data_IF_928224870597
#
_entry.id   IF_928224870597
#
_cell.length_a   1.000
_cell.length_b   1.000
_cell.length_c   1.000
_cell.angle_alpha   90.00
_cell.angle_beta   90.00
_cell.angle_gamma   90.00
#
_symmetry.space_group_name_H-M   'P 1'
#
loop_
_entity.id
_entity.type
_entity.pdbx_description
1 polymer ?
#
# COMPACT_ATOMS: atom_id res chain seq x y z
N UNK A 1 16.48 -9.02 12.07
CA UNK A 1 17.34 -8.02 11.30
C UNK A 1 16.74 -6.43 11.60
N UNK A 2 17.47 -5.76 12.02
CA UNK A 2 17.31 -4.51 11.77
C UNK A 2 17.65 -3.23 10.84
N UNK A 3 16.65 -2.69 9.85
CA UNK A 3 17.22 -1.91 8.81
C UNK A 3 16.49 -0.51 8.80
N UNK A 4 16.78 0.36 8.44
CA UNK A 4 17.02 1.85 8.19
C UNK A 4 16.01 2.73 7.36
N UNK A 5 15.28 3.16 7.86
CA UNK A 5 14.43 4.26 6.44
C UNK A 5 15.55 5.44 6.20
N UNK A 6 16.02 5.49 5.13
CA UNK A 6 17.21 6.26 4.35
C UNK A 6 16.55 7.59 3.64
N UNK A 7 15.06 6.93 3.08
CA UNK A 7 14.43 8.41 2.64
C UNK A 7 12.84 8.09 2.14
N UNK A 8 11.83 9.23 2.37
CA UNK A 8 10.74 8.82 1.53
C UNK A 8 10.40 10.08 0.42
N UNK A 9 10.02 9.78 -0.56
CA UNK A 9 10.21 10.28 -1.80
C UNK A 9 9.02 10.21 -2.17
N UNK A 10 8.58 11.58 -2.61
CA UNK A 10 7.40 11.64 -3.87
C UNK A 10 7.73 11.85 -5.22
N UNK A 11 7.27 10.59 -6.08
CA UNK A 11 7.13 11.24 -7.35
C UNK A 11 6.29 12.09 -8.29
N UNK A 12 7.08 12.80 -8.95
CA UNK A 12 5.97 14.32 -9.28
C UNK A 12 4.66 13.79 -10.16
N UNK A 13 4.63 12.20 -10.64
CA UNK A 13 3.47 11.89 -11.36
C UNK A 13 2.23 11.07 -10.18
N UNK A 14 3.06 10.71 -9.47
CA UNK A 14 1.96 9.62 -8.46
C UNK A 14 1.53 10.07 -7.25
N UNK A 15 0.57 9.76 -6.72
CA UNK A 15 0.14 9.92 -5.53
C UNK A 15 0.53 9.14 -4.00
N UNK A 16 1.18 8.48 -4.99
CA UNK A 16 2.27 7.42 -4.20
C UNK A 16 3.44 8.16 -3.28
N UNK A 17 4.11 7.44 -2.46
CA UNK A 17 5.06 8.06 -1.89
C UNK A 17 6.30 6.89 -1.69
N UNK A 18 7.24 6.55 -2.21
CA UNK A 18 8.49 5.68 -2.28
C UNK A 18 9.30 5.92 -1.00
N UNK A 19 9.50 4.50 0.39
CA UNK A 19 9.73 4.87 0.84
C UNK A 19 11.16 3.90 0.68
N UNK A 20 12.28 4.51 0.88
CA UNK A 20 13.34 4.13 0.77
C UNK A 20 14.68 3.34 2.11
N UNK A 21 14.55 1.87 2.33
CA UNK A 21 15.15 1.22 3.43
C UNK A 21 16.60 0.82 2.98
N UNK A 22 17.35 1.11 3.66
CA UNK A 22 18.86 0.43 3.75
C UNK A 22 19.92 1.12 2.21
N UNK A 23 18.88 2.05 1.49
CA UNK A 23 19.38 2.05 -0.10
C UNK A 23 19.30 1.05 -1.00
N UNK A 24 18.62 -0.22 -0.36
CA UNK A 24 18.34 -0.95 -1.24
C UNK A 24 16.95 -1.61 -1.67
N UNK A 25 15.98 -1.25 -0.63
CA UNK A 25 15.02 -1.84 -0.78
C UNK A 25 14.31 -0.14 -0.71
N UNK A 26 12.70 -0.85 -1.82
CA UNK A 26 12.35 0.86 -2.00
C UNK A 26 10.28 0.11 -2.12
N UNK A 27 9.37 0.68 -0.81
CA UNK A 27 8.26 0.15 -0.67
C UNK A 27 6.95 1.30 -1.14
N UNK A 28 6.68 1.19 -2.22
CA UNK A 28 5.76 2.42 -2.62
C UNK A 28 4.49 2.02 -1.55
N UNK A 29 3.99 3.11 -0.63
CA UNK A 29 3.03 3.50 -0.04
C UNK A 29 2.06 4.69 -0.56
N UNK A 30 1.10 4.47 -0.62
CA UNK A 30 -0.03 5.69 -0.56
C UNK A 30 -0.16 6.23 1.01
N UNK A 31 -0.17 7.66 0.22
CA UNK A 31 -0.55 8.81 1.49
C UNK A 31 -0.74 8.04 3.19
N UNK A 32 -2.01 7.91 3.01
CA UNK A 32 -2.89 7.05 4.05
C UNK A 32 -2.07 6.00 4.80
N UNK A 33 -1.38 5.19 4.06
CA UNK A 33 -0.30 4.26 4.46
C UNK A 33 0.64 4.32 5.03
N UNK A 34 1.15 5.05 4.78
CA UNK A 34 2.74 5.92 5.34
C UNK A 34 1.79 6.58 6.70
N UNK A 35 0.65 7.70 6.64
CA UNK A 35 0.71 8.36 7.68
C UNK A 35 -0.34 7.50 8.92
N UNK A 36 -0.51 6.56 8.53
CA UNK A 36 -1.07 5.43 9.90
C UNK A 36 0.19 4.75 10.63
N UNK A 37 1.43 4.43 9.26
CA UNK A 37 2.55 3.88 10.11
C UNK A 37 3.44 5.10 11.05
N UNK A 38 3.12 6.33 10.62
CA UNK A 38 3.84 7.02 11.41
C UNK A 38 5.33 7.17 11.39
N UNK A 39 5.66 6.57 9.63
CA UNK A 39 7.19 6.63 9.40
C UNK A 39 8.22 7.73 9.35
N UNK A 40 9.06 7.80 9.52
CA UNK A 40 10.12 9.27 9.68
C UNK A 40 11.49 8.58 9.17
N UNK A 41 11.95 9.18 8.16
CA UNK A 41 13.51 9.02 7.70
C UNK A 41 14.35 9.41 9.16
N UNK A 42 15.15 8.06 8.93
CA UNK A 42 16.01 7.45 10.14
C UNK A 42 15.17 6.54 11.19
N UNK A 43 14.07 6.25 10.75
CA UNK A 43 13.66 5.61 11.67
C UNK A 43 14.22 4.12 11.34
N UNK A 44 14.26 3.21 12.84
CA UNK A 44 14.44 1.90 12.66
C UNK A 44 12.93 0.98 12.05
N UNK A 45 13.16 -0.20 11.40
CA UNK A 45 12.00 -1.16 10.76
C UNK A 45 12.51 -2.43 10.47
N UNK A 46 11.97 -3.42 10.73
CA UNK A 46 12.68 -4.86 10.80
C UNK A 46 11.71 -5.31 9.79
N UNK A 47 11.96 -6.62 8.71
CA UNK A 47 11.42 -7.18 7.98
C UNK A 47 9.87 -7.66 8.49
N UNK A 48 9.46 -7.96 9.48
CA UNK A 48 7.84 -8.20 9.56
C UNK A 48 7.46 -6.63 10.12
N UNK A 49 7.66 -5.19 9.85
CA UNK A 49 6.67 -3.84 10.12
C UNK A 49 7.05 -3.92 7.99
N UNK A 50 7.98 -4.30 7.84
CA UNK A 50 8.23 -4.45 6.24
C UNK A 50 7.08 -5.12 5.47
N UNK A 51 6.85 -6.38 6.00
CA UNK A 51 5.52 -6.69 5.40
C UNK A 51 4.19 -6.93 5.69
N UNK A 52 4.16 -5.96 6.88
CA UNK A 52 3.00 -5.35 7.41
C UNK A 52 2.88 -3.85 6.47
N UNK A 53 3.81 -3.73 6.43
CA UNK A 53 3.32 -1.92 5.25
C UNK A 53 3.20 -2.60 4.14
N UNK A 54 3.65 -3.76 3.56
CA UNK A 54 3.14 -4.15 2.01
C UNK A 54 2.19 -4.77 2.32
N UNK A 55 1.38 -5.54 2.85
CA UNK A 55 0.03 -5.62 3.75
C UNK A 55 -1.13 -4.82 3.53
N UNK A 56 -0.70 -3.81 4.60
CA UNK A 56 -1.68 -2.59 4.74
C UNK A 56 -1.86 -1.45 3.31
N UNK A 57 -0.77 -1.71 2.63
CA UNK A 57 -0.71 -0.92 1.31
C UNK A 57 -1.69 -2.15 -0.28
N UNK A 58 -1.49 -3.41 -0.02
CA UNK A 58 -2.38 -3.94 -0.65
C UNK A 58 -3.91 -4.01 0.01
N UNK A 59 -4.38 -4.08 0.80
CA UNK A 59 -5.17 -3.99 1.38
C UNK A 59 -5.94 -2.46 1.01
N UNK A 60 -5.03 -0.94 1.21
CA UNK A 60 -6.00 0.12 0.61
C UNK A 60 -5.81 0.02 -0.58
N UNK A 61 -5.22 -0.02 -1.42
CA UNK A 61 -5.77 -0.40 -3.07
C UNK A 61 -6.84 -1.03 -3.10
N UNK A 62 -6.90 -2.22 -2.96
CA UNK A 62 -8.01 -3.02 -2.69
C UNK A 62 -9.38 -2.24 -2.14
N UNK A 63 -9.48 -1.64 -1.11
CA UNK A 63 -10.69 -0.51 -0.45
C UNK A 63 -10.46 0.25 -1.43
N UNK A 64 -9.30 0.67 -1.76
CA UNK A 64 -10.21 2.16 -2.91
C UNK A 64 -10.42 1.94 -4.26
N UNK A 65 -10.11 0.57 -4.99
CA UNK A 65 -10.59 -0.09 -6.12
C UNK A 65 -11.49 -0.25 -5.61
N UNK A 66 -11.99 -0.96 -5.30
CA UNK A 66 -13.77 -1.65 -4.64
C UNK A 66 -14.76 -0.12 -4.28
N UNK A 67 -14.47 0.80 -3.50
CA UNK A 67 -15.33 1.84 -3.48
C UNK A 67 -14.84 3.06 -4.74
N UNK A 68 -13.68 3.27 -5.87
CA UNK A 68 -14.03 3.09 -7.45
C UNK A 68 -15.02 2.62 -8.29
N UNK A 69 -15.34 1.63 -7.89
CA UNK A 69 -16.55 0.37 -7.95
C UNK A 69 -17.99 1.20 -7.97
N UNK A 70 -17.69 1.17 -6.83
CA UNK A 70 -19.05 1.55 -5.69
C UNK A 70 -19.40 2.41 -6.33
N UNK A 71 -18.76 3.53 -6.33
CA UNK A 71 -18.76 4.81 -6.42
C UNK A 71 -19.72 5.31 -8.28
N UNK A 72 -19.23 4.58 -9.19
CA UNK A 72 -19.78 4.69 -10.07
C UNK A 72 -21.64 4.25 -10.27
N UNK A 73 -21.87 2.90 -9.89
CA UNK A 73 -22.87 2.34 -9.81
C UNK A 73 -23.08 1.37 -8.32
N UNK A 74 -24.63 0.86 -8.53
CA UNK A 74 -24.77 -0.42 -7.21
C UNK A 74 -23.64 -1.10 -8.02
N UNK A 75 -22.99 -2.64 -7.02
CA UNK A 75 -22.27 -3.54 -7.85
C UNK A 75 -22.93 -4.62 -6.40
N UNK A 76 -22.94 -5.57 -6.56
CA UNK A 76 -22.77 -6.73 -5.99
C UNK A 76 -22.10 -7.23 -5.26
N UNK A 77 -21.79 -7.79 -4.49
CA UNK A 77 -20.39 -8.52 -3.91
C UNK A 77 -19.51 -9.55 -4.65
N UNK A 78 -20.36 -10.11 -5.32
CA UNK A 78 -19.52 -10.97 -6.33
C UNK A 78 -18.43 -9.74 -7.41
N UNK A 79 -19.61 -8.88 -7.88
CA UNK A 79 -18.88 -8.20 -9.07
C UNK A 79 -17.95 -7.14 -8.50
N UNK A 80 -17.58 -6.96 -7.19
CA UNK A 80 -16.52 -6.41 -6.49
C UNK A 80 -15.58 -7.62 -6.07
N UNK A 81 -15.98 -9.04 -6.09
CA UNK A 81 -14.53 -9.73 -5.89
C UNK A 81 -13.81 -10.04 -7.26
N UNK A 82 -15.01 -10.31 -8.52
CA UNK A 82 -14.14 -10.54 -9.60
C UNK A 82 -13.67 -9.11 -10.17
N UNK A 83 -14.24 -8.10 -10.25
CA UNK A 83 -13.40 -7.17 -10.23
C UNK A 83 -11.91 -6.81 -9.46
N UNK A 84 -12.11 -6.92 -8.12
CA UNK A 84 -10.11 -7.00 -7.55
C UNK A 84 -9.77 -8.29 -8.14
N UNK A 85 -10.06 -9.29 -8.23
CA UNK A 85 -9.44 -10.66 -8.83
C UNK A 85 -8.80 -10.08 -10.00
N UNK A 86 -9.58 -9.88 -10.82
CA UNK A 86 -9.10 -9.48 -12.51
C UNK A 86 -8.13 -8.47 -12.24
N UNK A 87 -8.05 -7.43 -11.22
CA UNK A 87 -6.84 -6.68 -11.24
C UNK A 87 -5.71 -7.09 -10.53
N UNK A 88 -5.96 -8.56 -10.19
CA UNK A 88 -4.51 -8.96 -9.62
C UNK A 88 -4.64 -9.25 -8.23
N UNK A 89 -5.08 -8.43 -7.38
CA UNK A 89 -5.35 -8.73 -5.75
C UNK A 89 -5.75 -9.76 -5.38
N UNK A 90 -4.89 -10.37 -4.33
CA UNK A 90 -5.26 -11.61 -4.01
C UNK A 90 -6.76 -11.77 -3.12
N UNK A 91 -6.91 -13.10 -3.04
CA UNK A 91 -8.98 -13.25 -2.68
C UNK A 91 -8.55 -13.23 -0.84
N UNK A 92 -6.92 -13.31 -0.43
CA UNK A 92 -6.68 -12.99 1.34
C UNK A 92 -6.43 -11.05 1.37
N UNK A 93 -6.67 -10.34 0.57
CA UNK A 93 -7.13 -9.24 0.57
C UNK A 93 -7.62 -8.39 0.35
N UNK A 94 -8.80 -9.33 -0.03
CA UNK A 94 -10.00 -8.50 -1.03
C UNK A 94 -10.82 -8.75 -0.19
#
# INVERSE_FOLDING_TARGET
>A
MTMRVTAIERPPRKRRYNVRIDNARVVPLSREVLAAANLCVGQEVDESLVAELEAAEARHTAMTAALRLLSYRQRSEREIWEALRSRGIPEAIA
#
